data_IF_691769178925
#
_entry.id   IF_691769178925
#
_cell.length_a   1.000
_cell.length_b   1.000
_cell.length_c   1.000
_cell.angle_alpha   90.00
_cell.angle_beta   90.00
_cell.angle_gamma   90.00
#
_symmetry.space_group_name_H-M   'P 1'
#
loop_
_entity.id
_entity.type
_entity.pdbx_description
1 polymer ?
#
# COMPACT_ATOMS: atom_id res chain seq x y z
N UNK A 1 -18.76 20.45 -17.91
CA UNK A 1 -18.37 18.90 -17.55
C UNK A 1 -18.34 18.68 -16.71
N UNK A 2 -19.74 17.70 -16.32
CA UNK A 2 -20.26 17.40 -15.45
C UNK A 2 -20.68 15.34 -15.26
N UNK A 3 -19.15 14.99 -15.86
CA UNK A 3 -19.28 13.95 -15.89
C UNK A 3 -18.53 12.98 -14.81
N UNK A 4 -19.15 12.65 -14.06
CA UNK A 4 -18.68 11.52 -13.55
C UNK A 4 -18.39 10.20 -14.08
N UNK A 5 -17.00 10.34 -14.17
CA UNK A 5 -16.30 8.78 -14.88
C UNK A 5 -16.07 7.92 -13.67
N UNK A 6 -16.37 8.21 -12.37
CA UNK A 6 -15.93 6.87 -11.29
C UNK A 6 -16.79 5.82 -11.21
N UNK A 7 -17.00 4.74 -12.32
CA UNK A 7 -17.60 4.02 -12.67
C UNK A 7 -17.86 2.63 -11.86
N UNK A 8 -16.96 3.18 -10.79
CA UNK A 8 -16.67 1.50 -9.76
C UNK A 8 -16.11 2.05 -8.22
N UNK A 9 -16.32 1.21 -7.59
CA UNK A 9 -16.29 1.60 -6.01
C UNK A 9 -14.47 1.93 -5.93
N UNK A 10 -14.11 3.20 -5.17
CA UNK A 10 -13.10 3.24 -4.97
C UNK A 10 -12.59 3.09 -3.41
N UNK A 11 -11.72 2.92 -2.95
CA UNK A 11 -11.23 3.78 -1.41
C UNK A 11 -10.22 4.64 -1.88
N UNK A 12 -10.55 5.82 -0.61
CA UNK A 12 -9.99 7.03 -0.18
C UNK A 12 -8.99 6.74 0.92
N UNK A 13 -8.07 7.25 0.99
CA UNK A 13 -7.36 7.18 1.94
C UNK A 13 -5.89 8.28 2.83
N UNK A 14 -6.19 8.82 3.55
CA UNK A 14 -5.41 9.64 3.71
C UNK A 14 -3.58 8.81 4.18
N UNK A 15 -2.50 8.90 3.37
CA UNK A 15 -1.31 8.46 3.63
C UNK A 15 -0.74 9.05 4.61
N UNK A 16 -0.19 8.00 5.95
CA UNK A 16 0.13 8.28 7.08
C UNK A 16 1.72 8.08 6.66
N UNK A 17 2.34 9.64 7.08
CA UNK A 17 4.17 9.03 6.14
C UNK A 17 4.10 10.39 5.13
N UNK A 18 5.43 9.47 4.28
CA UNK A 18 6.09 10.63 3.29
C UNK A 18 5.48 9.45 1.63
N UNK A 19 4.48 10.24 1.11
CA UNK A 19 3.80 10.11 0.00
C UNK A 19 4.64 9.76 -0.89
N UNK A 20 5.70 10.33 -1.27
CA UNK A 20 6.89 10.35 -2.25
C UNK A 20 7.72 8.76 -2.62
N UNK A 21 7.78 8.54 -0.95
CA UNK A 21 8.33 7.24 -1.07
C UNK A 21 6.94 5.28 -1.40
N UNK A 22 5.79 5.99 -1.54
CA UNK A 22 4.72 5.41 -2.28
C UNK A 22 5.01 5.46 -3.34
N UNK A 23 5.38 6.43 -4.03
CA UNK A 23 6.04 5.86 -5.58
C UNK A 23 6.96 5.73 -5.90
N UNK A 24 7.71 5.10 -5.00
CA UNK A 24 9.36 5.10 -4.91
C UNK A 24 8.91 3.17 -5.92
N UNK A 25 10.17 2.97 -6.41
CA UNK A 25 10.36 1.69 -7.51
C UNK A 25 8.95 0.89 -7.85
N UNK A 26 7.75 2.30 -8.39
CA UNK A 26 6.99 1.90 -8.97
C UNK A 26 7.27 0.83 -10.32
N UNK A 27 8.37 1.41 -11.28
CA UNK A 27 8.68 0.15 -12.65
C UNK A 27 9.29 -1.05 -12.02
N UNK A 28 9.85 -1.28 -10.74
CA UNK A 28 10.53 -2.43 -10.53
C UNK A 28 9.36 -3.60 -9.79
N UNK A 29 8.66 -3.04 -8.40
CA UNK A 29 7.28 -3.97 -8.17
C UNK A 29 6.33 -3.52 -8.32
N UNK A 30 5.83 -2.95 -9.44
CA UNK A 30 4.27 -2.19 -10.07
C UNK A 30 3.59 -1.55 -9.19
N UNK A 31 2.43 -1.22 -9.61
CA UNK A 31 1.41 -0.57 -9.18
C UNK A 31 0.55 -1.09 -7.88
N UNK A 32 0.23 -2.69 -8.37
CA UNK A 32 -0.76 -3.56 -7.13
C UNK A 32 -0.60 -2.97 -5.67
N UNK A 33 -1.16 -3.21 -4.85
CA UNK A 33 -1.60 -2.66 -3.63
C UNK A 33 -2.63 -3.66 -2.64
N UNK A 34 -1.80 -4.14 -1.91
CA UNK A 34 -3.20 -4.49 -0.83
C UNK A 34 -3.66 -3.74 -0.27
N UNK A 35 -4.95 -3.42 0.12
CA UNK A 35 -5.35 -2.77 1.25
C UNK A 35 -6.61 -3.72 2.34
N UNK A 36 -6.06 -3.56 3.60
CA UNK A 36 -6.93 -4.28 4.54
C UNK A 36 -7.45 -3.45 5.79
N UNK A 37 -7.86 -3.93 6.43
CA UNK A 37 -8.42 -3.36 7.85
C UNK A 37 -8.81 -4.19 9.12
N UNK A 38 -8.07 -3.52 9.93
CA UNK A 38 -7.50 -4.00 11.36
C UNK A 38 -6.09 -3.68 11.60
N UNK A 39 -5.22 -3.94 12.65
CA UNK A 39 -3.71 -3.75 12.84
C UNK A 39 -3.67 -5.35 12.80
N UNK A 40 -2.76 -5.17 11.36
CA UNK A 40 -1.98 -6.19 10.86
C UNK A 40 -0.33 -6.13 10.93
N UNK A 41 0.23 -5.38 11.78
CA UNK A 41 1.60 -4.39 11.51
C UNK A 41 2.80 -5.50 12.06
N UNK A 42 2.35 -6.54 13.51
CA UNK A 42 2.78 -7.29 14.18
C UNK A 42 2.78 -8.15 13.30
N UNK A 43 1.63 -9.49 12.42
CA UNK A 43 1.56 -10.21 12.50
C UNK A 43 2.25 -10.60 10.77
N UNK A 44 2.61 -9.13 10.10
CA UNK A 44 3.02 -8.81 9.00
C UNK A 44 4.42 -9.11 9.05
N UNK A 45 5.28 -8.54 9.85
CA UNK A 45 6.38 -8.55 10.34
C UNK A 45 6.77 -10.05 11.14
N UNK A 46 6.03 -10.64 11.75
CA UNK A 46 6.37 -11.87 12.02
C UNK A 46 6.49 -12.87 10.87
N UNK A 47 5.11 -12.31 9.56
CA UNK A 47 5.17 -13.36 8.90
C UNK A 47 6.78 -13.20 8.33
N UNK A 48 7.60 -11.72 7.60
CA UNK A 48 8.74 -11.51 7.05
C UNK A 48 9.74 -12.06 7.70
N UNK A 49 9.69 -12.18 8.81
CA UNK A 49 10.54 -12.54 9.59
C UNK A 49 10.79 -14.19 9.44
N UNK A 50 9.64 -15.13 9.43
CA UNK A 50 9.49 -16.62 9.43
C UNK A 50 10.23 -16.81 7.72
N UNK A 51 9.96 -16.42 7.13
CA UNK A 51 10.33 -16.40 5.57
C UNK A 51 11.54 -15.71 5.02
N UNK A 52 12.12 -15.19 6.00
CA UNK A 52 13.18 -14.62 6.05
C UNK A 52 13.57 -13.21 4.83
N UNK A 53 12.43 -12.54 4.84
CA UNK A 53 12.40 -11.28 3.98
C UNK A 53 12.21 -9.75 4.70
N UNK A 54 12.84 -9.43 4.17
CA UNK A 54 13.10 -7.69 4.64
C UNK A 54 12.09 -7.15 4.58
N UNK A 55 11.29 -6.33 5.41
CA UNK A 55 10.01 -5.18 5.41
C UNK A 55 10.26 -4.43 4.83
N UNK A 56 9.85 -3.22 3.63
CA UNK A 56 10.74 -1.86 3.37
C UNK A 56 8.82 -1.19 3.79
N UNK A 57 9.27 -0.39 5.03
CA UNK A 57 8.13 0.60 4.98
C UNK A 57 8.70 1.47 4.06
N UNK A 58 7.09 1.82 3.30
CA UNK A 58 6.80 3.08 2.18
C UNK A 58 6.46 4.54 2.39
N UNK A 59 5.99 4.38 3.65
CA UNK A 59 5.03 5.70 3.74
C UNK A 59 5.03 4.98 5.56
#
# INVERSE_FOLDING_TARGET
VDDDRACRSKLAAEVVGDIEKLFGEWDQWGWHRVTFYGDLKEPVFALADAMGWKVLEEA
#
